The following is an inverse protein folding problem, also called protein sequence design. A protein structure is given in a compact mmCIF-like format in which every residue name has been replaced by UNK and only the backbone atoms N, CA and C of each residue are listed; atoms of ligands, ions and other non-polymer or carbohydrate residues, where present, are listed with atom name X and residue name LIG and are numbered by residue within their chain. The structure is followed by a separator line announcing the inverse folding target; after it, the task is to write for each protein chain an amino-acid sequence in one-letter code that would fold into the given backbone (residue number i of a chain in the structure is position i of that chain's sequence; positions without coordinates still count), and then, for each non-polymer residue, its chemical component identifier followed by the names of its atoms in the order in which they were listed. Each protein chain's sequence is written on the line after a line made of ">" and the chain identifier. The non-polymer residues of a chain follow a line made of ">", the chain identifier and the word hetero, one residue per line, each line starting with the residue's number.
data_IF_804206564485
#
_entry.id   IF_804206564485
#
_cell.length_a   1.000
_cell.length_b   1.000
_cell.length_c   1.000
_cell.angle_alpha   90.00
_cell.angle_beta   90.00
_cell.angle_gamma   90.00
#
_symmetry.space_group_name_H-M   'P 1'
#
loop_
_entity.id
_entity.type
_entity.pdbx_description
1 polymer ?
#
# COMPACT_ATOMS: atom_id res chain seq x y z
N UNK A 1 -6.13 9.36 -11.82
CA UNK A 1 -6.40 9.53 -13.37
C UNK A 1 -6.75 10.93 -13.39
N UNK A 2 -5.48 11.53 -14.20
CA UNK A 2 -5.67 12.95 -14.73
C UNK A 2 -6.99 13.60 -15.33
N UNK A 3 -8.10 14.23 -14.52
CA UNK A 3 -9.31 14.32 -15.06
C UNK A 3 -9.13 14.79 -16.28
N UNK A 4 -10.36 14.44 -17.41
CA UNK A 4 -10.22 15.12 -18.75
C UNK A 4 -9.92 16.61 -19.08
N UNK A 5 -10.23 17.23 -18.05
CA UNK A 5 -9.90 18.86 -17.94
C UNK A 5 -8.46 18.85 -17.76
N UNK A 6 -7.66 17.94 -17.19
CA UNK A 6 -6.28 18.64 -16.97
C UNK A 6 -5.17 17.94 -18.32
N UNK A 7 -6.11 17.06 -18.99
CA UNK A 7 -5.29 17.05 -20.42
C UNK A 7 -6.12 18.45 -21.42
N UNK A 8 -7.08 18.94 -20.69
CA UNK A 8 -7.82 20.12 -21.80
C UNK A 8 -6.65 21.68 -21.44
N UNK A 9 -6.07 20.94 -19.95
CA UNK A 9 -5.33 22.88 -19.56
C UNK A 9 -3.86 22.49 -19.96
N UNK A 10 -3.32 21.81 -20.63
CA UNK A 10 -1.80 21.73 -21.24
C UNK A 10 -2.23 22.44 -22.58
N UNK A 11 -1.96 23.81 -22.67
CA UNK A 11 -1.74 24.43 -23.67
C UNK A 11 -0.91 23.59 -24.44
N UNK A 12 -1.39 22.51 -25.49
CA UNK A 12 -0.62 22.28 -26.64
C UNK A 12 -0.24 23.24 -27.59
N UNK A 13 0.49 23.65 -27.28
CA UNK A 13 1.73 24.61 -28.44
C UNK A 13 1.56 23.49 -29.48
N UNK A 14 0.92 23.42 -30.38
CA UNK A 14 1.07 22.41 -32.05
C UNK A 14 1.72 21.57 -32.27
N UNK A 15 1.76 20.51 -31.31
CA UNK A 15 2.94 19.54 -31.26
C UNK A 15 2.86 19.05 -32.90
N UNK A 16 3.90 19.42 -33.52
CA UNK A 16 4.18 18.91 -34.77
C UNK A 16 4.46 18.09 -34.62
N UNK A 17 4.21 17.12 -35.38
CA UNK A 17 4.73 15.03 -35.36
C UNK A 17 6.06 15.51 -35.65
N UNK A 18 7.06 14.52 -35.21
CA UNK A 18 8.20 14.56 -35.56
C UNK A 18 7.92 13.84 -37.10
N UNK A 19 9.15 14.43 -37.85
CA UNK A 19 9.64 13.80 -39.81
C UNK A 19 9.65 11.92 -39.54
N UNK A 20 9.00 11.39 -39.98
CA UNK A 20 9.44 10.00 -40.03
C UNK A 20 10.74 9.58 -40.35
N UNK A 21 11.48 10.60 -40.71
CA UNK A 21 12.56 10.03 -41.03
C UNK A 21 13.73 10.09 -39.76
N UNK A 22 13.59 10.87 -38.85
CA UNK A 22 13.68 11.48 -37.24
C UNK A 22 13.50 9.85 -36.49
N UNK A 23 11.81 9.65 -36.70
CA UNK A 23 11.49 8.66 -35.30
C UNK A 23 12.12 7.54 -35.47
N UNK A 24 12.31 6.84 -36.69
CA UNK A 24 13.02 5.58 -37.36
C UNK A 24 14.44 5.49 -36.83
N UNK A 25 15.03 6.67 -36.56
CA UNK A 25 16.59 6.57 -36.27
C UNK A 25 17.07 6.17 -34.67
N UNK A 26 15.96 6.44 -33.92
CA UNK A 26 15.66 6.16 -32.61
C UNK A 26 15.62 4.46 -32.53
N UNK A 27 16.50 3.80 -32.00
CA UNK A 27 16.50 2.44 -31.71
C UNK A 27 15.22 2.28 -30.51
N UNK A 28 14.75 1.20 -30.57
CA UNK A 28 13.32 0.64 -29.98
C UNK A 28 13.47 0.40 -28.41
N UNK A 29 14.68 0.40 -28.25
CA UNK A 29 15.25 -0.18 -26.69
C UNK A 29 15.67 1.14 -26.25
N UNK A 30 15.79 2.55 -26.89
CA UNK A 30 16.46 3.64 -26.25
C UNK A 30 15.44 4.46 -25.89
N UNK A 31 14.27 4.57 -26.73
CA UNK A 31 13.43 5.48 -26.30
C UNK A 31 11.87 4.52 -25.66
N UNK A 32 12.02 3.47 -25.82
CA UNK A 32 11.43 2.66 -24.63
C UNK A 32 12.11 2.67 -23.02
N UNK A 33 13.67 3.06 -22.78
CA UNK A 33 13.57 3.26 -22.10
C UNK A 33 13.61 4.70 -21.16
N UNK A 34 13.59 5.52 -22.23
CA UNK A 34 13.60 6.80 -22.17
C UNK A 34 11.94 6.93 -21.24
N UNK A 35 11.41 6.51 -22.12
CA UNK A 35 9.58 6.21 -21.62
C UNK A 35 9.63 5.57 -20.04
N UNK A 36 10.07 4.91 -19.84
CA UNK A 36 9.96 4.09 -18.33
C UNK A 36 10.66 5.00 -17.11
N UNK A 37 11.28 5.94 -17.62
CA UNK A 37 11.92 6.53 -16.40
C UNK A 37 10.65 8.17 -17.07
N UNK A 38 9.64 8.24 -17.42
CA UNK A 38 8.93 9.55 -17.86
C UNK A 38 8.10 9.59 -16.08
N UNK A 39 7.66 10.78 -15.83
CA UNK A 39 6.48 10.44 -14.84
C UNK A 39 5.14 10.76 -15.60
N UNK A 40 3.92 10.69 -15.01
CA UNK A 40 2.95 10.85 -15.21
C UNK A 40 2.63 11.79 -16.25
N UNK A 41 2.81 13.04 -16.02
CA UNK A 41 2.25 13.85 -17.14
C UNK A 41 3.05 13.59 -18.24
N UNK A 42 4.40 13.28 -18.49
CA UNK A 42 4.95 13.16 -19.36
C UNK A 42 4.65 12.00 -20.22
N UNK A 43 4.59 10.93 -19.77
CA UNK A 43 4.16 9.55 -20.06
C UNK A 43 2.54 9.88 -21.10
N UNK A 44 1.55 10.64 -20.36
CA UNK A 44 0.48 10.91 -21.26
C UNK A 44 0.51 12.33 -22.32
N UNK A 45 1.78 12.90 -22.55
CA UNK A 45 2.32 14.00 -23.52
C UNK A 45 3.01 13.08 -24.60
N UNK A 46 3.85 12.21 -24.22
CA UNK A 46 4.57 11.16 -24.60
C UNK A 46 3.44 9.88 -25.32
N UNK A 47 2.75 9.56 -25.15
CA UNK A 47 1.28 9.15 -25.93
C UNK A 47 0.79 9.57 -27.34
N UNK A 48 1.26 10.85 -26.91
CA UNK A 48 0.20 11.51 -28.06
C UNK A 48 1.44 12.18 -29.32
N UNK A 49 3.10 11.56 -29.27
CA UNK A 49 3.76 11.86 -30.72
C UNK A 49 3.80 11.32 -31.32
N UNK A 50 3.58 9.60 -31.19
CA UNK A 50 3.19 8.66 -32.29
C UNK A 50 3.08 7.69 -31.78
N UNK A 51 2.70 6.59 -32.74
CA UNK A 51 2.51 5.01 -32.18
C UNK A 51 2.81 4.42 -31.49
N UNK A 52 3.80 4.47 -32.37
CA UNK A 52 5.06 3.85 -31.30
C UNK A 52 5.12 4.31 -29.70
N UNK A 53 5.69 5.22 -29.39
CA UNK A 53 5.54 6.31 -28.14
C UNK A 53 4.33 5.55 -27.70
N UNK A 54 3.13 6.11 -28.25
CA UNK A 54 1.99 5.70 -27.64
C UNK A 54 1.80 4.26 -26.64
N UNK A 55 2.06 3.11 -27.93
CA UNK A 55 1.76 1.89 -26.80
C UNK A 55 2.86 1.71 -25.75
N UNK A 56 4.01 2.22 -25.78
CA UNK A 56 5.06 1.93 -24.45
C UNK A 56 4.50 2.88 -23.39
N UNK A 57 3.88 3.81 -23.60
CA UNK A 57 3.19 5.17 -22.75
C UNK A 57 2.30 4.57 -22.14
N UNK A 58 0.92 4.17 -22.83
CA UNK A 58 0.12 3.55 -22.54
C UNK A 58 0.08 2.18 -21.01
N UNK A 59 1.27 1.40 -21.97
CA UNK A 59 1.48 0.37 -21.04
C UNK A 59 1.72 0.96 -19.11
N UNK A 60 2.80 1.65 -19.50
CA UNK A 60 3.17 2.77 -17.79
C UNK A 60 2.15 3.52 -17.37
N UNK A 61 1.34 4.08 -18.16
CA UNK A 61 0.25 4.85 -17.75
C UNK A 61 -1.03 3.92 -16.94
N UNK A 62 -0.83 2.47 -17.75
CA UNK A 62 -2.16 1.89 -16.92
C UNK A 62 -0.77 0.82 -16.17
N UNK A 63 0.17 0.71 -16.34
CA UNK A 63 0.56 -0.16 -15.11
C UNK A 63 0.30 -0.21 -13.55
N UNK A 64 0.17 0.76 -12.85
CA UNK A 64 -0.63 1.57 -11.78
C UNK A 64 -1.43 2.64 -11.79
N UNK A 65 -2.84 2.20 -11.31
CA UNK A 65 -3.87 3.07 -11.43
C UNK A 65 -4.17 3.92 -10.01
N UNK A 66 -4.10 4.82 -10.03
CA UNK A 66 -4.95 5.03 -9.07
C UNK A 66 -6.19 6.13 -8.86
N UNK A 67 -7.19 5.37 -7.53
CA UNK A 67 -8.50 5.39 -7.63
C UNK A 67 -8.86 6.56 -6.44
N UNK A 68 -8.97 7.77 -6.30
CA UNK A 68 -8.78 8.68 -5.87
C UNK A 68 -10.54 8.80 -4.50
N UNK A 69 -11.01 9.06 -5.77
CA UNK A 69 -12.89 9.53 -5.47
C UNK A 69 -13.29 8.52 -6.00
N UNK A 70 -14.85 8.98 -5.68
CA UNK A 70 -15.86 7.99 -6.17
C UNK A 70 -16.16 8.14 -8.02
N UNK A 71 -15.79 9.34 -8.51
CA UNK A 71 -15.78 10.13 -9.98
C UNK A 71 -14.65 9.21 -10.56
N UNK A 72 -13.38 9.17 -10.35
CA UNK A 72 -12.60 8.30 -10.24
C UNK A 72 -12.71 6.65 -11.01
N UNK A 73 -13.55 6.37 -9.71
CA UNK A 73 -14.29 5.10 -9.73
C UNK A 73 -15.04 4.40 -10.92
N UNK A 74 -16.13 5.18 -10.98
CA UNK A 74 -17.29 5.22 -11.15
C UNK A 74 -17.11 5.18 -13.16
N UNK A 75 -15.80 5.97 -13.39
CA UNK A 75 -15.60 6.42 -14.29
C UNK A 75 -14.50 5.45 -15.35
N UNK A 76 -13.63 4.51 -14.43
CA UNK A 76 -12.97 3.54 -14.84
C UNK A 76 -13.82 2.21 -14.73
N UNK A 77 -14.61 2.31 -13.99
CA UNK A 77 -15.98 1.04 -14.47
C UNK A 77 -16.52 0.94 -15.88
N UNK A 78 -16.98 2.43 -15.57
CA UNK A 78 -17.85 2.90 -16.97
C UNK A 78 -16.45 2.38 -18.79
N UNK A 79 -15.38 3.26 -18.44
CA UNK A 79 -14.62 3.01 -19.29
C UNK A 79 -14.28 1.40 -19.63
N UNK A 80 -13.76 0.47 -18.35
CA UNK A 80 -13.96 -1.09 -18.77
C UNK A 80 -14.79 -1.91 -19.34
N UNK A 81 -16.19 -1.05 -18.86
CA UNK A 81 -17.66 -1.61 -19.89
C UNK A 81 -17.55 -1.28 -21.47
N UNK A 82 -17.09 0.08 -21.70
CA UNK A 82 -17.70 0.15 -23.06
C UNK A 82 -16.52 0.60 -23.89
N UNK A 83 -15.05 0.35 -23.41
CA UNK A 83 -14.08 0.72 -24.32
C UNK A 83 -13.36 -0.95 -24.42
N UNK A 84 -13.10 -2.00 -25.27
CA UNK A 84 -12.29 -2.82 -25.56
C UNK A 84 -10.58 -2.60 -25.24
N UNK A 85 -10.44 -1.49 -25.70
CA UNK A 85 -9.38 -0.98 -25.69
C UNK A 85 -8.54 -0.65 -24.41
N UNK A 86 -9.57 0.17 -23.58
CA UNK A 86 -9.21 0.49 -21.83
C UNK A 86 -9.16 -1.11 -21.10
N UNK A 87 -9.78 -2.01 -21.34
CA UNK A 87 -10.47 -3.15 -20.44
C UNK A 87 -8.47 -4.12 -20.72
N UNK A 88 -8.50 -3.92 -22.22
CA UNK A 88 -7.08 -4.84 -22.71
C UNK A 88 -6.05 -3.86 -21.76
N UNK A 89 -5.83 -2.67 -21.70
CA UNK A 89 -4.39 -2.10 -20.75
C UNK A 89 -4.93 -2.53 -19.45
N UNK A 90 -6.00 -2.46 -18.66
CA UNK A 90 -6.78 -3.24 -17.54
C UNK A 90 -6.16 -4.26 -17.39
N UNK A 91 -5.83 -5.49 -17.98
CA UNK A 91 -5.59 -6.64 -18.32
C UNK A 91 -4.13 -6.61 -17.44
N UNK A 92 -3.26 -5.92 -17.91
CA UNK A 92 -2.03 -5.37 -17.95
C UNK A 92 -1.41 -5.14 -16.78
N UNK A 93 -2.25 -3.94 -15.79
CA UNK A 93 -2.28 -3.55 -14.83
C UNK A 93 -1.33 -4.51 -13.87
N UNK A 94 -0.64 -3.73 -13.02
CA UNK A 94 -0.01 -4.93 -12.08
C UNK A 94 -0.23 -4.24 -10.60
N UNK A 95 -0.70 -2.84 -10.58
CA UNK A 95 -0.52 -1.66 -9.39
C UNK A 95 -2.00 -1.45 -9.68
N UNK A 96 -3.03 -1.34 -8.30
CA UNK A 96 -3.87 -0.84 -7.52
C UNK A 96 -3.66 -0.13 -6.74
N UNK A 97 -4.02 1.46 -6.31
CA UNK A 97 -3.55 2.59 -5.27
C UNK A 97 -5.30 2.59 -5.13
N UNK A 98 -5.56 2.47 -3.97
CA UNK A 98 -7.15 2.92 -3.96
C UNK A 98 -7.26 4.23 -2.33
N UNK A 99 -7.04 5.13 -2.62
CA UNK A 99 -7.12 5.96 -1.48
C UNK A 99 -8.22 7.25 -1.39
N UNK A 100 -8.85 6.86 -0.76
CA UNK A 100 -10.01 7.67 -0.37
C UNK A 100 -9.91 9.30 0.72
N UNK A 101 -9.01 10.14 0.37
CA UNK A 101 -8.80 11.31 0.70
C UNK A 101 -9.91 12.31 0.97
N UNK A 102 -10.56 11.67 2.18
CA UNK A 102 -11.41 12.64 3.18
C UNK A 102 -10.58 13.36 3.68
N UNK A 103 -10.11 14.54 3.18
CA UNK A 103 -9.37 15.51 3.45
C UNK A 103 -9.29 16.39 5.13
N UNK A 104 -10.92 16.14 5.80
CA UNK A 104 -10.97 16.30 7.41
C UNK A 104 -10.24 15.40 7.96
N UNK A 105 -8.92 15.50 8.58
CA UNK A 105 -8.78 14.61 9.44
C UNK A 105 -9.56 15.61 11.01
N UNK A 106 -10.16 16.83 11.21
CA UNK A 106 -11.42 16.89 11.91
C UNK A 106 -12.85 16.34 11.85
N UNK A 107 -13.07 15.71 10.97
CA UNK A 107 -14.09 14.79 11.13
C UNK A 107 -13.79 13.36 11.99
N UNK A 108 -12.14 12.81 11.92
CA UNK A 108 -12.34 11.32 12.85
C UNK A 108 -12.28 11.42 14.36
N UNK A 109 -12.58 12.86 14.79
CA UNK A 109 -12.54 12.92 16.30
C UNK A 109 -13.86 13.13 16.75
N UNK A 110 -14.63 13.69 15.92
CA UNK A 110 -15.84 14.23 16.04
C UNK A 110 -16.53 12.45 15.75
N UNK A 111 -17.00 11.84 16.89
CA UNK A 111 -17.83 10.34 16.79
C UNK A 111 -18.63 10.63 16.53
N UNK A 112 -20.09 11.26 15.44
CA UNK A 112 -21.04 11.50 14.91
C UNK A 112 -20.65 10.74 13.61
N UNK A 113 -21.02 9.68 13.31
CA UNK A 113 -20.60 8.83 12.26
C UNK A 113 -21.60 9.30 11.15
N UNK A 114 -21.58 10.06 10.57
CA UNK A 114 -21.48 10.93 9.27
C UNK A 114 -21.48 9.33 8.70
N UNK A 115 -22.44 8.99 7.75
CA UNK A 115 -22.72 8.02 6.97
C UNK A 115 -22.08 8.74 5.85
N UNK A 116 -20.58 8.15 5.71
CA UNK A 116 -19.81 9.16 4.69
C UNK A 116 -20.14 8.88 3.43
N UNK A 117 -20.54 9.74 2.72
CA UNK A 117 -21.36 9.28 1.73
C UNK A 117 -20.13 9.06 0.66
N UNK A 118 -20.35 8.43 0.13
CA UNK A 118 -19.86 8.20 -2.14
C UNK A 118 -18.12 6.97 -1.25
N UNK A 119 -18.35 6.10 -0.27
CA UNK A 119 -17.24 4.92 -0.43
C UNK A 119 -17.53 3.66 -1.44
N UNK A 120 -17.46 3.88 -2.49
CA UNK A 120 -17.21 2.86 -3.39
C UNK A 120 -16.53 1.70 -3.30
N UNK A 121 -15.56 1.44 -2.11
CA UNK A 121 -14.44 0.46 -1.91
C UNK A 121 -15.87 -0.63 -1.81
N UNK A 122 -16.86 -0.67 -1.39
CA UNK A 122 -17.24 -2.49 -1.70
C UNK A 122 -17.53 -2.86 -2.02
N UNK A 123 -17.97 -1.83 -3.71
CA UNK A 123 -17.91 -2.60 -4.99
C UNK A 123 -16.83 -2.84 -5.80
N UNK A 124 -15.32 -2.19 -4.89
CA UNK A 124 -14.29 -2.24 -6.04
C UNK A 124 -13.76 -3.58 -6.30
N UNK A 125 -13.55 -4.52 -5.56
CA UNK A 125 -13.60 -5.79 -6.05
C UNK A 125 -14.21 -6.99 -6.85
N UNK A 126 -15.68 -6.45 -6.69
CA UNK A 126 -16.43 -7.24 -7.57
C UNK A 126 -16.41 -6.30 -8.90
N UNK A 127 -16.37 -5.27 -8.93
CA UNK A 127 -16.19 -4.57 -10.44
C UNK A 127 -15.21 -4.36 -11.03
N UNK A 128 -13.84 -4.83 -10.70
CA UNK A 128 -12.41 -4.83 -10.83
C UNK A 128 -11.80 -5.77 -11.10
N UNK A 129 -11.99 -7.06 -10.05
CA UNK A 129 -11.23 -7.98 -9.91
C UNK A 129 -11.33 -9.05 -10.96
N UNK A 130 -12.74 -8.81 -12.10
CA UNK A 130 -12.21 -9.66 -13.05
C UNK A 130 -11.50 -9.07 -14.61
N UNK A 131 -11.47 -7.83 -14.56
CA UNK A 131 -11.13 -6.63 -15.31
C UNK A 131 -9.42 -6.71 -15.14
N UNK A 132 -8.98 -6.87 -14.01
CA UNK A 132 -7.38 -6.78 -13.95
C UNK A 132 -6.67 -8.04 -13.38
N UNK A 133 -6.90 -8.77 -14.40
CA UNK A 133 -6.20 -10.25 -13.81
C UNK A 133 -4.45 -10.23 -14.06
N UNK A 134 -3.85 -9.40 -14.40
CA UNK A 134 -2.61 -8.96 -14.34
C UNK A 134 -2.03 -8.56 -12.47
N UNK A 135 -3.29 -8.10 -11.54
CA UNK A 135 -2.87 -7.49 -10.53
C UNK A 135 -1.75 -7.81 -9.26
N UNK A 136 -1.12 -7.03 -9.23
CA UNK A 136 -0.01 -7.56 -8.27
C UNK A 136 -0.07 -7.07 -6.83
N UNK A 137 -0.13 -5.72 -6.98
CA UNK A 137 -0.26 -4.98 -5.80
C UNK A 137 -1.22 -4.20 -5.73
N UNK A 138 -1.78 -4.57 -4.45
CA UNK A 138 -2.86 -3.87 -3.59
C UNK A 138 -2.89 -2.71 -2.95
N UNK A 139 -3.22 -1.54 -3.15
CA UNK A 139 -2.79 -0.58 -1.91
C UNK A 139 -3.85 -0.11 -1.62
N UNK A 140 -4.84 -0.20 -0.48
CA UNK A 140 -6.05 0.35 0.04
C UNK A 140 -5.77 1.36 1.48
N UNK A 141 -6.29 2.42 1.18
CA UNK A 141 -5.90 3.69 2.46
C UNK A 141 -7.16 4.19 2.19
N UNK A 142 -7.69 4.77 3.40
CA UNK A 142 -8.19 5.91 3.80
C UNK A 142 -9.85 5.07 3.70
N UNK A 143 -9.98 3.52 3.18
CA UNK A 143 -11.36 3.65 2.73
C UNK A 143 -11.73 2.36 3.16
N UNK A 144 -10.78 1.53 4.36
CA UNK A 144 -11.55 0.31 5.39
C UNK A 144 -12.32 0.90 6.35
N UNK A 145 -13.22 0.66 6.68
CA UNK A 145 -14.19 0.91 7.91
C UNK A 145 -14.80 -0.54 8.15
N UNK A 146 -15.25 -0.15 9.51
CA UNK A 146 -16.15 -1.49 10.67
C UNK A 146 -16.84 -2.06 10.00
N UNK A 147 -17.81 -1.28 9.21
CA UNK A 147 -18.85 -1.82 8.53
C UNK A 147 -18.77 -2.10 7.02
N UNK A 148 -17.91 -2.99 6.48
CA UNK A 148 -17.77 -2.97 5.07
C UNK A 148 -18.98 -4.24 4.78
N UNK A 149 -19.47 -3.70 3.55
CA UNK A 149 -20.60 -4.69 2.81
C UNK A 149 -20.13 -6.27 2.78
N UNK A 150 -20.63 -7.27 2.98
CA UNK A 150 -20.10 -8.79 3.18
C UNK A 150 -19.58 -8.81 1.55
N UNK A 151 -20.58 -8.25 0.61
CA UNK A 151 -20.03 -8.56 -0.77
C UNK A 151 -18.60 -7.92 -1.17
N UNK A 152 -17.64 -6.95 -0.54
CA UNK A 152 -16.81 -6.45 -0.52
C UNK A 152 -15.32 -7.66 -0.01
N UNK A 153 -15.78 -8.65 0.89
CA UNK A 153 -14.99 -9.88 1.11
C UNK A 153 -15.35 -11.16 0.34
N UNK A 154 -16.45 -11.49 0.44
CA UNK A 154 -16.36 -12.44 -0.95
C UNK A 154 -16.00 -11.99 -2.32
N UNK A 155 -16.05 -10.75 -2.62
CA UNK A 155 -15.59 -10.37 -3.80
C UNK A 155 -13.60 -10.37 -4.33
N UNK A 156 -13.26 -9.93 -2.78
CA UNK A 156 -11.69 -9.74 -2.92
C UNK A 156 -11.03 -10.96 -3.53
N UNK A 157 -11.12 -12.22 -3.52
CA UNK A 157 -10.50 -13.14 -3.62
C UNK A 157 -10.11 -13.46 -5.78
N UNK A 158 -11.18 -12.30 -6.14
CA UNK A 158 -11.54 -12.35 -7.58
C UNK A 158 -9.73 -11.66 -7.58
N UNK A 159 -8.87 -10.76 -7.24
CA UNK A 159 -7.98 -10.68 -7.33
C UNK A 159 -6.32 -11.42 -6.55
N UNK A 160 -6.71 -12.95 -7.57
CA UNK A 160 -6.06 -14.16 -7.09
C UNK A 160 -4.43 -13.89 -6.84
N UNK A 161 -4.06 -12.79 -8.00
CA UNK A 161 -2.62 -12.58 -8.16
C UNK A 161 -1.93 -11.61 -7.57
N UNK A 162 -2.35 -11.02 -6.59
CA UNK A 162 -2.04 -9.83 -5.56
C UNK A 162 -1.07 -10.81 -4.53
N UNK A 163 0.20 -9.94 -5.09
CA UNK A 163 1.65 -10.89 -3.92
C UNK A 163 2.03 -9.44 -2.73
N UNK A 164 1.62 -8.24 -3.01
CA UNK A 164 1.47 -7.43 -2.21
C UNK A 164 0.60 -6.37 -1.81
N UNK A 165 0.00 -6.71 -0.34
CA UNK A 165 -1.60 -5.92 0.12
C UNK A 165 -0.49 -4.75 1.18
N UNK A 166 -0.64 -3.26 0.33
CA UNK A 166 -0.54 -2.39 1.66
C UNK A 166 -2.26 -1.93 1.90
N UNK A 167 -2.40 -1.93 3.67
CA UNK A 167 -3.48 -1.33 4.52
C UNK A 167 -2.58 0.30 4.66
N UNK A 168 -3.58 1.49 4.11
CA UNK A 168 -2.98 2.54 5.07
C UNK A 168 -4.02 2.94 5.93
N UNK A 169 -4.31 3.19 6.87
CA UNK A 169 -5.25 3.80 7.94
C UNK A 169 -6.15 3.52 7.93
N UNK A 170 -6.45 1.99 8.02
CA UNK A 170 -7.31 1.18 8.12
C UNK A 170 -7.84 0.89 9.17
N UNK A 171 -9.66 0.91 9.16
CA UNK A 171 -10.32 0.96 10.66
C UNK A 171 -11.07 -0.55 10.37
N UNK A 172 -10.85 -1.38 10.88
CA UNK A 172 -11.63 -2.50 11.18
C UNK A 172 -11.90 -2.62 12.38
N UNK A 173 -13.59 -3.52 12.45
CA UNK A 173 -14.72 -3.97 13.72
C UNK A 173 -13.55 -4.56 14.75
N UNK A 174 -12.87 -6.10 14.19
CA UNK A 174 -12.16 -6.74 14.92
C UNK A 174 -11.30 -7.25 13.97
N UNK A 175 -10.13 -8.29 14.31
CA UNK A 175 -9.24 -8.87 13.99
C UNK A 175 -9.78 -10.17 12.83
N UNK A 176 -10.62 -10.57 12.78
CA UNK A 176 -11.28 -11.09 12.34
C UNK A 176 -11.52 -10.72 10.24
N UNK A 177 -11.81 -9.04 10.61
CA UNK A 177 -11.89 -8.86 8.99
C UNK A 177 -10.50 -8.24 8.33
N UNK A 178 -9.43 -8.58 9.39
CA UNK A 178 -8.03 -8.20 8.59
C UNK A 178 -8.01 -9.33 8.16
N UNK A 179 -7.89 -11.04 8.96
CA UNK A 179 -7.98 -11.85 8.55
C UNK A 179 -8.46 -12.39 7.37
N UNK A 180 -9.69 -12.03 7.25
CA UNK A 180 -10.58 -12.38 6.08
C UNK A 180 -10.07 -11.45 4.46
N UNK A 181 -9.66 -10.40 4.62
CA UNK A 181 -8.83 -9.32 4.06
C UNK A 181 -7.32 -10.18 3.55
N UNK A 182 -6.60 -10.55 4.36
CA UNK A 182 -5.12 -11.05 4.09
C UNK A 182 -5.44 -12.38 3.70
N UNK A 183 -6.06 -13.37 3.86
CA UNK A 183 -6.82 -14.80 3.95
C UNK A 183 -7.54 -14.82 1.87
N UNK A 184 -7.97 -13.44 1.64
CA UNK A 184 -8.22 -13.46 0.19
C UNK A 184 -7.46 -13.83 -0.84
N UNK A 185 -6.34 -13.36 -0.55
CA UNK A 185 -4.44 -13.25 -1.64
C UNK A 185 -4.35 -14.51 -1.22
N UNK A 186 -4.18 -15.73 -1.91
CA UNK A 186 -3.48 -16.93 -1.51
C UNK A 186 -1.85 -16.54 -2.09
N UNK A 187 -1.62 -15.87 -3.45
CA UNK A 187 -0.30 -15.42 -3.68
C UNK A 187 0.56 -14.46 -3.09
N UNK A 188 -0.44 -14.21 -1.71
CA UNK A 188 0.16 -12.57 -0.56
C UNK A 188 1.90 -12.98 -0.46
N UNK A 189 2.92 -12.43 -0.38
CA UNK A 189 4.13 -12.52 -0.06
C UNK A 189 4.87 -11.64 0.46
N UNK A 190 3.89 -10.00 0.42
CA UNK A 190 4.21 -8.94 0.96
C UNK A 190 2.89 -8.35 1.86
N UNK A 191 2.98 -7.83 3.24
CA UNK A 191 2.21 -7.29 3.78
C UNK A 191 2.30 -6.21 4.41
N UNK A 192 1.32 -4.96 4.55
CA UNK A 192 2.31 -3.40 4.74
C UNK A 192 1.13 -3.24 5.89
N UNK A 193 1.05 -2.99 6.92
CA UNK A 193 -0.17 -2.84 7.86
C UNK A 193 0.19 -1.05 8.34
N UNK A 194 -0.08 -0.14 7.70
CA UNK A 194 0.18 1.03 8.48
C UNK A 194 -1.28 2.18 8.98
N UNK A 195 -0.73 2.79 10.38
CA UNK A 195 -1.70 3.28 10.88
C UNK A 195 -3.00 2.48 11.54
N UNK A 196 -3.38 1.14 11.15
CA UNK A 196 -4.47 0.58 11.12
C UNK A 196 -4.77 0.74 12.80
N UNK A 197 -6.76 0.89 13.10
CA UNK A 197 -7.47 1.05 14.51
C UNK A 197 -8.04 -0.31 14.02
N UNK A 198 -8.13 -1.21 15.26
CA UNK A 198 -9.07 -2.38 15.76
C UNK A 198 -9.88 -1.46 16.74
N UNK A 199 -10.95 -0.70 16.28
CA UNK A 199 -11.80 -0.45 17.16
C UNK A 199 -13.24 -1.84 17.95
N UNK A 200 -13.23 -2.20 18.87
CA UNK A 200 -14.28 -3.01 19.31
C UNK A 200 -15.39 -1.91 19.47
N UNK A 201 -16.83 -2.03 18.29
CA UNK A 201 -17.79 -1.21 18.59
C UNK A 201 -18.67 -2.20 20.20
N UNK A 202 -18.39 -0.67 20.51
CA UNK A 202 -19.33 -0.55 21.89
C UNK A 202 -20.41 -1.70 22.03
N UNK A 203 -20.52 -2.58 23.07
CA UNK A 203 -21.76 -3.50 22.89
C UNK A 203 -23.04 -3.51 23.13
N UNK A 204 -23.31 -2.33 23.07
CA UNK A 204 -24.74 -1.61 22.86
C UNK A 204 -25.14 -1.52 21.25
N UNK A 205 -24.17 -0.96 20.52
CA UNK A 205 -24.39 -1.11 18.66
C UNK A 205 -25.06 -1.75 18.59
N UNK A 206 -26.06 -2.69 18.66
CA UNK A 206 -26.93 -3.76 17.91
C UNK A 206 -26.97 -3.63 16.64
N UNK A 207 -25.08 -3.84 16.45
CA UNK A 207 -24.71 -4.87 14.40
C UNK A 207 -25.56 -5.97 14.94
N UNK A 208 -26.38 -6.43 14.24
CA UNK A 208 -26.97 -7.96 13.92
C UNK A 208 -25.90 -7.93 12.78
N UNK A 209 -24.99 -9.02 13.61
CA UNK A 209 -24.99 -10.20 12.80
C UNK A 209 -25.00 -10.15 11.61
N UNK A 210 -24.45 -9.29 10.52
CA UNK A 210 -23.67 -9.89 9.69
C UNK A 210 -22.55 -10.82 10.18
N UNK A 211 -22.89 -11.88 10.60
CA UNK A 211 -21.82 -12.95 11.20
C UNK A 211 -21.73 -13.97 9.63
N UNK A 212 -20.85 -13.20 9.24
CA UNK A 212 -19.75 -13.29 8.09
C UNK A 212 -19.47 -14.93 8.18
N UNK A 213 -19.33 -15.71 7.69
CA UNK A 213 -18.91 -16.76 7.64
C UNK A 213 -17.37 -17.15 8.18
N UNK A 214 -17.04 -18.06 9.27
CA UNK A 214 -15.35 -17.99 9.71
C UNK A 214 -14.63 -18.23 8.05
N UNK A 215 -13.78 -17.68 8.26
CA UNK A 215 -12.60 -17.87 6.57
C UNK A 215 -12.41 -19.53 6.62
N UNK A 216 -12.49 -19.54 5.22
CA UNK A 216 -12.55 -21.10 4.57
C UNK A 216 -10.85 -21.46 5.15
N UNK A 217 -10.78 -22.43 6.24
CA UNK A 217 -9.95 -23.16 6.14
C UNK A 217 -8.82 -23.68 5.48
N UNK A 218 -9.42 -24.46 4.38
CA UNK A 218 -8.91 -24.52 3.12
C UNK A 218 -7.51 -23.26 2.98
N UNK A 219 -8.20 -22.26 2.47
CA UNK A 219 -7.35 -20.78 2.10
C UNK A 219 -6.35 -20.46 2.92
N UNK A 220 -6.03 -20.92 4.61
CA UNK A 220 -5.04 -20.41 5.34
C UNK A 220 -3.83 -20.99 5.31
N UNK A 221 -3.50 -22.46 4.58
CA UNK A 221 -2.46 -22.73 4.47
C UNK A 221 -1.68 -22.38 4.07
N UNK A 222 -1.65 -22.00 2.52
CA UNK A 222 -1.13 -21.69 1.53
C UNK A 222 -0.30 -20.55 1.91
N UNK A 223 -0.42 -19.65 2.29
CA UNK A 223 -0.09 -18.06 2.43
C UNK A 223 1.40 -18.29 3.60
N UNK A 224 2.34 -17.91 2.48
CA UNK A 224 3.59 -17.91 2.60
C UNK A 224 4.65 -16.41 2.78
N UNK A 225 4.20 -16.08 3.85
CA UNK A 225 4.41 -14.38 4.18
C UNK A 225 6.29 -14.07 4.08
N UNK A 226 6.80 -13.63 2.97
CA UNK A 226 7.86 -12.71 3.34
C UNK A 226 8.12 -11.77 3.47
N UNK A 227 7.69 -10.81 3.58
CA UNK A 227 7.52 -9.07 4.04
C UNK A 227 6.44 -8.99 5.14
N UNK A 228 6.96 -8.57 5.94
CA UNK A 228 5.79 -7.83 7.06
C UNK A 228 6.31 -6.37 7.43
N UNK A 229 5.38 -5.24 7.16
CA UNK A 229 5.48 -4.09 7.51
C UNK A 229 4.21 -3.52 8.68
N UNK A 230 4.97 -3.43 9.86
CA UNK A 230 3.90 -2.99 11.13
C UNK A 230 4.32 -1.53 11.37
N UNK A 231 3.33 -0.76 10.91
CA UNK A 231 3.54 1.02 11.78
C UNK A 231 2.71 1.27 11.94
N UNK A 232 2.34 1.44 13.50
CA UNK A 232 1.22 1.99 14.05
C UNK A 232 1.34 2.96 15.02
N UNK A 233 -0.17 3.84 14.43
CA UNK A 233 0.52 5.47 15.50
C UNK A 233 -0.22 5.53 16.13
N UNK A 234 -1.19 4.53 16.72
CA UNK A 234 -2.63 5.75 17.98
C UNK A 234 -3.04 4.53 19.01
N UNK A 235 -2.55 3.04 18.89
CA UNK A 235 -3.20 2.36 20.21
C UNK A 235 -2.21 1.21 20.14
N UNK A 236 -2.03 0.70 21.27
CA UNK A 236 -0.81 -0.13 21.57
C UNK A 236 -1.83 -1.52 21.84
N UNK A 237 -3.30 -1.57 22.11
CA UNK A 237 -3.69 -2.80 22.35
C UNK A 237 -3.73 -3.44 20.87
N UNK A 238 -4.70 -2.39 19.91
CA UNK A 238 -4.38 -2.81 17.97
C UNK A 238 -2.75 -3.27 18.22
N UNK A 239 -1.74 -2.83 18.64
CA UNK A 239 -0.54 -3.81 17.57
C UNK A 239 -0.84 -5.01 18.61
N UNK A 240 -1.05 -4.90 19.45
CA UNK A 240 -0.47 -6.61 20.77
C UNK A 240 -1.80 -7.44 19.95
N UNK A 241 -2.92 -7.04 19.54
CA UNK A 241 -3.90 -8.11 18.53
C UNK A 241 -3.31 -8.50 17.40
N UNK A 242 -2.73 -7.36 17.04
CA UNK A 242 -2.25 -8.01 15.75
C UNK A 242 -1.32 -8.71 15.46
N UNK A 243 -0.41 -8.09 16.65
CA UNK A 243 0.94 -9.61 16.88
C UNK A 243 0.25 -11.01 17.06
N UNK A 244 -0.29 -11.23 18.14
CA UNK A 244 -1.02 -11.63 19.08
C UNK A 244 -1.31 -12.94 17.76
N UNK A 245 -2.66 -12.25 16.64
CA UNK A 245 -3.02 -13.20 16.01
C UNK A 245 -2.12 -13.66 14.34
N UNK A 246 -0.67 -12.89 14.22
CA UNK A 246 0.69 -13.31 13.60
C UNK A 246 1.38 -13.81 14.02
N UNK A 247 1.59 -14.14 15.38
CA UNK A 247 1.77 -15.45 16.36
C UNK A 247 1.66 -16.83 16.30
N UNK A 248 -0.08 -16.85 16.38
CA UNK A 248 -0.72 -17.84 16.21
C UNK A 248 -1.36 -18.40 15.26
N UNK A 249 -0.86 -17.39 13.87
CA UNK A 249 -1.49 -17.82 12.87
C UNK A 249 0.20 -18.81 12.07
N UNK A 250 0.11 -19.29 10.96
CA UNK A 250 1.30 -19.71 10.19
C UNK A 250 2.16 -18.65 8.88
N UNK A 251 1.46 -17.82 9.01
CA UNK A 251 1.63 -16.83 7.79
C UNK A 251 2.99 -16.45 7.94
N UNK A 252 3.54 -16.26 9.09
CA UNK A 252 4.82 -15.59 9.70
C UNK A 252 6.07 -16.56 9.40
N UNK A 253 5.74 -18.19 9.29
CA UNK A 253 6.40 -18.95 9.59
C UNK A 253 8.32 -18.86 8.35
N UNK A 254 7.95 -17.72 7.47
CA UNK A 254 8.39 -18.16 6.21
C UNK A 254 9.34 -16.59 5.84
N UNK A 255 8.88 -15.89 7.33
CA UNK A 255 9.12 -14.25 7.04
C UNK A 255 10.53 -13.96 6.48
N UNK A 256 10.90 -13.08 5.59
CA UNK A 256 12.66 -12.49 5.23
C UNK A 256 13.01 -11.64 6.26
N UNK A 257 11.67 -10.38 5.80
CA UNK A 257 11.86 -8.80 6.32
C UNK A 257 10.98 -8.70 7.27
N UNK A 258 10.95 -8.28 8.25
CA UNK A 258 10.12 -7.97 9.31
C UNK A 258 10.59 -6.44 9.87
N UNK A 259 9.50 -5.36 9.76
CA UNK A 259 9.89 -4.00 10.09
C UNK A 259 8.53 -4.24 10.69
N UNK A 260 9.00 -3.57 11.96
CA UNK A 260 8.23 -3.15 13.20
C UNK A 260 8.07 -1.62 13.53
N UNK A 261 7.38 -0.59 13.50
CA UNK A 261 7.28 0.77 13.74
C UNK A 261 5.88 1.21 14.56
N UNK A 262 6.39 1.73 16.00
CA UNK A 262 5.21 2.17 16.73
C UNK A 262 5.62 3.58 17.24
N UNK A 263 4.82 4.23 17.28
CA UNK A 263 4.90 5.49 18.06
C UNK A 263 3.34 5.75 18.81
N UNK A 264 4.43 5.53 20.21
CA UNK A 264 3.48 6.50 21.34
C UNK A 264 3.00 8.04 21.32
N UNK A 265 1.50 8.27 21.30
CA UNK A 265 1.42 9.53 21.23
C UNK A 265 1.37 10.50 22.88
N UNK A 266 0.93 9.42 23.93
CA UNK A 266 1.37 9.93 25.57
C UNK A 266 1.40 8.80 26.23
N UNK A 267 2.66 9.14 26.95
CA UNK A 267 2.71 8.24 27.70
C UNK A 267 2.14 8.22 29.16
N UNK A 268 0.76 8.39 29.33
CA UNK A 268 -0.02 9.16 30.21
C UNK A 268 -0.70 7.56 31.23
N UNK A 269 0.07 6.39 31.64
CA UNK A 269 -0.57 5.86 32.22
C UNK A 269 0.96 4.55 32.04
N UNK A 270 0.73 4.62 33.69
CA UNK A 270 1.41 3.64 34.17
C UNK A 270 2.45 2.32 33.54
N UNK A 271 1.21 1.47 32.76
CA UNK A 271 0.98 0.04 32.76
C UNK A 271 1.89 0.07 31.60
N UNK A 272 3.27 0.26 31.52
CA UNK A 272 3.94 -0.02 30.03
C UNK A 272 4.22 -1.35 29.68
N UNK A 273 3.00 -1.77 28.76
CA UNK A 273 2.80 -3.12 28.39
C UNK A 273 4.61 -3.73 27.67
N UNK A 274 5.16 -4.45 27.95
CA UNK A 274 6.34 -5.04 27.50
C UNK A 274 5.72 -5.34 25.75
N UNK A 275 6.06 -3.95 24.88
CA UNK A 275 6.17 -4.01 22.93
C UNK A 275 7.16 -5.15 22.85
N UNK A 276 8.29 -5.06 23.66
CA UNK A 276 9.39 -5.56 23.56
C UNK A 276 9.14 -7.17 23.36
N UNK A 277 8.38 -7.77 23.97
CA UNK A 277 7.96 -9.27 24.48
C UNK A 277 7.39 -9.66 23.07
N UNK A 278 6.55 -8.98 22.87
CA UNK A 278 5.46 -8.62 21.66
C UNK A 278 5.73 -8.98 20.32
N UNK A 279 7.03 -8.04 20.04
CA UNK A 279 8.22 -8.22 19.36
C UNK A 279 9.12 -9.70 19.23
N UNK A 280 9.55 -10.08 20.36
CA UNK A 280 10.18 -10.73 20.33
C UNK A 280 9.48 -12.53 20.02
N UNK A 281 8.17 -12.29 20.34
CA UNK A 281 7.64 -13.63 20.02
C UNK A 281 7.29 -13.67 18.58
N UNK A 282 7.09 -12.43 17.75
CA UNK A 282 7.39 -12.33 16.48
C UNK A 282 8.01 -12.98 15.95
N UNK A 283 9.07 -12.64 16.33
CA UNK A 283 10.69 -13.01 15.40
C UNK A 283 10.99 -14.50 16.29
N UNK A 284 10.21 -15.16 17.43
CA UNK A 284 10.38 -16.19 17.60
C UNK A 284 9.71 -17.24 16.67
N UNK A 285 8.47 -16.49 16.08
CA UNK A 285 7.18 -17.47 15.37
C UNK A 285 7.98 -17.61 13.85
N UNK A 286 8.74 -16.17 13.45
CA UNK A 286 9.26 -15.84 11.90
C UNK A 286 10.55 -16.89 11.72
N UNK A 287 10.94 -17.30 12.57
CA UNK A 287 11.96 -18.63 12.74
C UNK A 287 13.17 -17.91 12.18
N UNK A 288 14.24 -19.12 11.66
CA UNK A 288 15.29 -18.88 11.33
C UNK A 288 15.52 -18.24 9.30
N UNK A 289 14.71 -18.54 9.05
CA UNK A 289 14.43 -17.43 7.75
C UNK A 289 14.45 -16.01 7.65
N UNK A 290 14.56 -15.94 8.74
CA UNK A 290 14.32 -13.75 9.19
C UNK A 290 15.75 -13.52 8.13
N UNK A 291 16.29 -12.76 7.69
CA UNK A 291 17.25 -12.78 7.15
C UNK A 291 17.24 -10.57 8.09
N UNK A 292 16.33 -9.98 7.35
CA UNK A 292 16.23 -8.47 7.89
C UNK A 292 14.85 -8.53 9.31
N UNK A 293 15.42 -7.77 10.00
CA UNK A 293 14.74 -7.00 10.99
C UNK A 293 15.03 -5.34 11.11
N UNK A 294 14.10 -4.59 11.22
CA UNK A 294 14.39 -3.42 11.78
C UNK A 294 12.75 -3.47 12.50
N UNK A 295 13.45 -2.29 13.56
CA UNK A 295 12.34 -1.82 14.90
C UNK A 295 12.94 -0.31 15.16
N UNK A 296 11.89 0.13 14.74
CA UNK A 296 11.86 1.83 14.75
C UNK A 296 10.69 2.24 16.08
N UNK A 297 11.04 2.53 17.08
CA UNK A 297 10.71 2.75 18.18
C UNK A 297 10.39 4.34 18.29
N UNK A 298 9.55 4.79 18.47
CA UNK A 298 9.89 6.32 18.31
C UNK A 298 8.93 6.95 19.29
N UNK A 299 9.14 8.12 20.11
CA UNK A 299 8.09 9.03 20.84
C UNK A 299 7.89 10.05 19.42
N UNK A 300 6.67 10.14 19.11
CA UNK A 300 6.09 11.55 17.63
C UNK A 300 7.50 12.24 18.05
N UNK A 301 8.18 12.89 17.02
CA UNK A 301 9.04 14.39 17.14
C UNK A 301 7.68 15.43 17.23
N UNK A 302 7.41 15.95 17.91
CA UNK A 302 6.84 17.03 18.47
C UNK A 302 7.34 17.64 17.04
N UNK A 303 6.11 18.50 16.67
CA UNK A 303 7.01 19.26 15.20
C UNK A 303 7.50 20.54 15.12
N UNK A 304 7.93 20.91 16.82
CA UNK A 304 8.95 22.00 16.96
C UNK A 304 10.36 22.24 17.00
N UNK A 305 11.09 21.37 16.77
CA UNK A 305 12.42 21.36 16.69
C UNK A 305 13.23 20.58 15.79
N UNK A 306 13.63 21.14 14.33
CA UNK A 306 14.32 20.27 13.78
C UNK A 306 16.02 20.12 14.59
N UNK A 307 15.75 18.49 14.84
CA UNK A 307 16.50 18.12 15.46
C UNK A 307 17.35 16.84 14.87
N UNK A 308 18.19 16.79 13.69
CA UNK A 308 18.86 15.13 13.48
C UNK A 308 18.31 14.23 14.14
N UNK A 309 17.67 13.85 14.69
CA UNK A 309 17.83 12.16 14.83
C UNK A 309 18.59 11.30 14.23
N UNK A 310 19.99 11.14 14.57
CA UNK A 310 20.80 9.77 14.37
C UNK A 310 19.45 8.37 14.12
N UNK A 311 19.21 7.96 13.30
CA UNK A 311 18.93 6.97 12.72
C UNK A 311 20.00 5.42 13.71
N UNK A 312 19.16 5.27 14.91
CA UNK A 312 20.00 3.95 15.43
C UNK A 312 18.97 3.36 14.78
N UNK A 313 19.73 2.59 13.37
CA UNK A 313 19.66 1.68 12.52
C UNK A 313 20.35 0.62 13.75
N UNK A 314 19.84 -0.13 15.03
CA UNK A 314 19.90 -1.40 14.78
C UNK A 314 19.88 -2.52 14.04
N UNK A 315 20.67 -2.15 12.68
CA UNK A 315 20.86 -3.38 11.82
C UNK A 315 21.48 -4.12 12.47
N UNK A 316 21.04 -4.97 13.64
CA UNK A 316 21.69 -6.29 14.12
C UNK A 316 21.32 -7.27 12.47
N UNK A 317 22.71 -7.48 12.10
CA UNK A 317 22.94 -8.49 11.45
C UNK A 317 22.61 -9.89 12.20
N UNK A 318 21.57 -10.44 12.32
CA UNK A 318 21.44 -11.59 13.30
C UNK A 318 21.99 -13.00 13.34
N UNK A 319 22.73 -12.95 12.23
CA UNK A 319 23.85 -13.86 12.06
C UNK A 319 24.67 -14.28 13.33
N UNK A 320 24.80 -13.52 14.40
CA UNK A 320 25.66 -13.94 15.44
C UNK A 320 25.04 -14.36 16.52
N UNK A 321 23.89 -13.33 16.63
CA UNK A 321 23.17 -13.78 18.20
C UNK A 321 22.24 -14.55 18.36
N UNK A 322 21.53 -15.10 16.95
CA UNK A 322 21.25 -16.52 16.96
C UNK A 322 21.54 -17.95 17.12
N UNK A 323 22.57 -17.97 17.08
CA UNK A 323 23.62 -19.12 17.05
C UNK A 323 23.84 -19.48 18.61
N UNK A 324 24.15 -18.13 19.38
CA UNK A 324 24.10 -18.19 20.78
C UNK A 324 22.32 -18.70 21.82
N UNK A 325 21.44 -18.89 21.55
CA UNK A 325 20.27 -18.54 22.15
C UNK A 325 19.72 -19.63 21.45
N UNK A 326 20.60 -21.00 20.44
CA UNK A 326 19.91 -22.06 20.07
C UNK A 326 20.60 -23.13 20.30
N UNK A 327 22.08 -22.96 21.02
CA UNK A 327 22.45 -24.59 21.32
C UNK A 327 22.82 -24.81 23.32
N UNK A 328 22.32 -24.90 24.02
CA UNK A 328 23.17 -25.73 25.58
C UNK A 328 24.12 -26.50 24.94
N UNK A 329 25.15 -25.38 24.96
CA UNK A 329 26.75 -26.72 24.77
C UNK A 329 27.56 -26.55 23.62
N UNK A 330 28.24 -25.62 23.74
CA UNK A 330 29.41 -25.52 23.50
C UNK A 330 29.99 -24.36 23.58
N UNK A 331 31.42 -24.18 24.34
CA UNK A 331 32.31 -23.50 24.38
C UNK A 331 33.36 -23.73 23.28
N UNK A 332 33.82 -23.27 22.54
CA UNK A 332 34.91 -22.36 22.02
C UNK A 332 35.01 -22.09 20.58
N UNK A 333 35.69 -20.72 20.72
CA UNK A 333 36.55 -20.27 18.85
C UNK A 333 35.56 -19.43 17.67
N UNK A 334 35.08 -18.34 17.70
CA UNK A 334 34.91 -17.19 16.95
C UNK A 334 35.73 -16.15 17.48
N UNK A 335 36.89 -15.93 17.06
CA UNK A 335 37.66 -15.12 16.84
C UNK A 335 38.24 -15.34 15.11
N UNK A 336 37.30 -14.81 14.13
CA UNK A 336 38.11 -13.89 12.40
C UNK A 336 36.84 -14.35 11.61
N UNK A 337 36.28 -13.11 11.42
CA UNK A 337 35.88 -12.58 10.34
C UNK A 337 35.55 -11.23 10.19
N UNK A 338 35.98 -10.37 10.20
CA UNK A 338 35.68 -8.86 9.70
C UNK A 338 36.77 -8.83 8.62
N UNK A 339 36.25 -8.98 7.26
CA UNK A 339 36.52 -7.69 6.16
C UNK A 339 35.66 -8.44 4.87
N UNK A 340 35.18 -7.24 3.89
CA UNK A 340 34.67 -6.87 3.08
C UNK A 340 33.44 -6.82 3.20
N UNK A 341 32.93 -5.71 2.31
CA UNK A 341 31.04 -5.47 2.14
C UNK A 341 31.56 -3.54 2.19
N UNK A 342 31.97 -3.15 1.00
CA UNK A 342 31.61 -1.62 0.60
C UNK A 342 30.00 -1.04 1.04
N UNK A 343 29.74 -0.26 1.28
CA UNK A 343 28.40 0.81 1.42
C UNK A 343 28.31 2.19 0.60
N UNK A 344 28.23 1.94 -0.40
CA UNK A 344 27.16 3.14 -1.14
C UNK A 344 26.09 3.86 -0.58
N UNK A 345 26.28 5.26 0.17
CA UNK A 345 24.87 6.19 0.74
C UNK A 345 24.73 6.99 -0.89
N UNK A 346 23.52 6.75 -1.29
CA UNK A 346 23.31 8.04 -1.61
C UNK A 346 22.36 8.64 -1.29
N UNK A 347 22.28 10.19 -0.99
CA UNK A 347 21.86 11.20 -0.14
C UNK A 347 21.16 11.96 -1.59
N UNK A 348 19.89 11.89 -1.84
CA UNK A 348 18.79 12.64 -2.57
C UNK A 348 18.67 14.16 -1.65
N UNK A 349 18.88 15.04 -1.77
CA UNK A 349 18.33 16.28 -1.05
C UNK A 349 17.11 16.76 -2.18
N UNK A 350 15.72 17.16 -0.76
CA UNK A 350 14.66 17.16 -2.28
C UNK A 350 14.69 19.26 -0.96
N UNK A 351 14.55 19.80 -2.07
CA UNK A 351 14.37 21.48 -1.89
C UNK A 351 12.76 21.86 -1.08
N UNK A 352 12.35 22.47 -0.14
CA UNK A 352 11.32 22.77 0.09
C UNK A 352 11.09 24.61 -0.24
N UNK A 353 10.22 24.60 -1.29
CA UNK A 353 9.76 25.72 -1.52
C UNK A 353 7.84 25.91 -1.32
N UNK A 354 7.23 26.35 -0.69
CA UNK A 354 6.02 27.06 -0.45
C UNK A 354 5.87 28.07 -1.01
N UNK A 355 4.34 27.95 -1.93
CA UNK A 355 3.61 29.03 -2.02
C UNK A 355 2.41 28.58 -1.84
N UNK A 356 1.36 30.29 -1.57
CA UNK A 356 0.34 29.99 -0.79
C UNK A 356 -0.75 29.57 -2.27
N UNK A 357 -2.05 29.55 -1.00
CA UNK A 357 -3.49 29.50 -1.83
C UNK A 357 -3.78 30.98 -2.76
N UNK A 358 -4.51 30.99 -3.61
CA UNK A 358 -5.91 31.65 -4.03
C UNK A 358 -7.01 31.06 -4.85
N UNK A 359 -7.98 31.18 -4.24
CA UNK A 359 -9.28 30.43 -4.76
C UNK A 359 -9.84 31.12 -5.88
N UNK A 360 -10.63 30.61 -7.37
CA UNK A 360 -11.47 31.37 -7.93
C UNK A 360 -12.40 30.06 -8.56
N UNK A 361 -13.77 30.15 -8.30
CA UNK A 361 -14.86 28.98 -9.48
C UNK A 361 -15.03 29.90 -10.48
N UNK A 362 -15.81 28.54 -11.35
CA UNK A 362 -16.57 28.85 -12.24
C UNK A 362 -15.75 27.89 -13.45
N UNK A 363 -16.49 27.27 -14.51
CA UNK A 363 -17.64 26.62 -14.54
C UNK A 363 -17.47 25.48 -15.66
N UNK A 364 -18.56 24.40 -15.54
CA UNK A 364 -18.64 23.92 -16.46
C UNK A 364 -18.88 23.80 -18.21
N UNK A 365 -18.23 23.24 -18.82
CA UNK A 365 -19.04 22.11 -19.65
C UNK A 365 -18.33 20.75 -20.45
N UNK A 366 -18.81 19.67 -20.47
CA UNK A 366 -18.92 18.59 -21.02
C UNK A 366 -19.10 19.28 -22.73
N UNK A 367 -18.23 18.96 -23.85
CA UNK A 367 -18.30 18.29 -25.03
C UNK A 367 -17.33 17.15 -25.59
N UNK A 368 -17.94 15.99 -26.24
CA UNK A 368 -18.03 14.93 -26.74
C UNK A 368 -17.27 15.19 -27.52
N UNK A 369 -16.00 14.82 -28.72
CA UNK A 369 -15.98 14.42 -29.99
C UNK A 369 -15.35 13.01 -29.75
N UNK A 370 -15.96 12.47 -30.53
CA UNK A 370 -15.76 11.00 -30.92
C UNK A 370 -15.22 10.82 -32.61
N UNK A 371 -13.63 10.54 -32.66
CA UNK A 371 -13.34 10.42 -33.68
C UNK A 371 -12.56 8.73 -33.72
#
# INVERSE_FOLDING_TARGET
>A
MLSQATLNAIDVAQAVPLPPILSSRIPLDVYEEIIDWMDQPTLAAAALVDTAWHTRAMDNLYSTILIDSRASFDLLVKQARTSPRVRRWLTATRGLIVTHIVISRTYWHNRKYATVPGLFLHALPASLGQTMPGLRTLTIGFGLYPFMHPTFFHALPLFKHVVSLRLLDVWLSNIAQLHRIVYAFPQLESLSLFSGSLKEMYPGARSQRLALPPPNPRHASNIRLKKLVIDTCDDQHTLERMIDWLVQSEICANLHDLTVKYWWVKPHYEEQHDTSELVNQLLRRSGPHLVRFCEIAGSRPHVSQNILLTAISRTTQLCGIWRSLLRPGSKENLQTLCRRGRLSCFISSTRSEATSSSASQLPSPFKLLAT
#
